data_IF_569804448241
#
_entry.id   IF_569804448241
#
_cell.length_a   1.000
_cell.length_b   1.000
_cell.length_c   1.000
_cell.angle_alpha   90.00
_cell.angle_beta   90.00
_cell.angle_gamma   90.00
#
_symmetry.space_group_name_H-M   'P 1'
#
loop_
_entity.id
_entity.type
_entity.pdbx_description
1 polymer ?
#
# COMPACT_ATOMS: atom_id res chain seq x y z
N UNK A 1 28.30 -61.87 -7.27
CA UNK A 1 29.27 -60.72 -7.70
C UNK A 1 28.21 -59.30 -8.18
N UNK A 2 27.65 -59.37 -8.66
CA UNK A 2 26.44 -58.10 -9.83
C UNK A 2 25.29 -57.94 -8.46
N UNK A 3 24.84 -58.37 -7.69
CA UNK A 3 24.21 -57.67 -6.49
C UNK A 3 25.15 -56.55 -6.01
N UNK A 4 25.98 -56.74 -5.36
CA UNK A 4 27.15 -55.36 -5.08
C UNK A 4 27.15 -54.61 -5.68
N UNK A 5 27.16 -54.67 -7.44
CA UNK A 5 27.18 -53.58 -8.19
C UNK A 5 25.77 -52.74 -8.55
N UNK A 6 24.42 -53.90 -8.05
CA UNK A 6 23.43 -53.15 -8.25
C UNK A 6 23.29 -52.22 -6.48
N UNK A 7 23.64 -52.60 -5.61
CA UNK A 7 23.31 -52.10 -4.82
C UNK A 7 24.33 -50.17 -4.80
N UNK A 8 25.26 -50.24 -5.02
CA UNK A 8 26.48 -49.24 -5.03
C UNK A 8 25.63 -48.23 -6.44
N UNK A 9 25.16 -48.69 -7.29
CA UNK A 9 24.21 -47.79 -8.38
C UNK A 9 22.77 -47.41 -7.79
N UNK A 10 22.10 -48.09 -6.77
CA UNK A 10 20.85 -47.67 -6.30
C UNK A 10 21.39 -46.70 -5.36
N UNK A 11 22.67 -46.60 -4.80
CA UNK A 11 22.58 -45.85 -3.45
C UNK A 11 23.29 -44.49 -3.69
N UNK A 12 24.08 -44.32 -5.03
CA UNK A 12 24.39 -43.14 -5.98
C UNK A 12 23.46 -42.05 -5.98
N UNK A 13 22.38 -42.22 -6.58
CA UNK A 13 21.18 -41.20 -6.90
C UNK A 13 20.70 -41.01 -5.55
N UNK A 14 20.08 -41.99 -4.59
CA UNK A 14 19.89 -41.34 -2.63
C UNK A 14 21.47 -40.50 -2.83
N UNK A 15 22.24 -40.88 -2.19
CA UNK A 15 23.31 -39.56 -1.83
C UNK A 15 23.65 -38.72 -2.29
N UNK A 16 23.33 -38.50 -3.81
CA UNK A 16 23.45 -37.24 -4.68
C UNK A 16 22.53 -36.27 -4.22
N UNK A 17 20.91 -36.72 -4.08
CA UNK A 17 20.08 -36.38 -3.99
C UNK A 17 19.87 -35.73 -1.90
N UNK A 18 21.13 -36.61 -1.54
CA UNK A 18 21.06 -36.36 0.10
C UNK A 18 22.07 -35.25 0.43
N UNK A 19 23.13 -35.15 -1.05
CA UNK A 19 23.97 -34.54 -0.87
C UNK A 19 23.35 -32.43 -1.81
N UNK A 20 22.58 -33.20 -2.64
CA UNK A 20 22.02 -31.58 -3.64
C UNK A 20 20.92 -31.71 -3.09
N UNK A 21 20.04 -32.21 -2.33
CA UNK A 21 18.31 -31.77 -2.27
C UNK A 21 18.83 -31.20 -0.42
N UNK A 22 19.53 -31.73 0.37
CA UNK A 22 20.01 -31.10 1.63
C UNK A 22 20.65 -29.53 1.42
N UNK A 23 21.15 -29.48 0.54
CA UNK A 23 21.92 -28.07 0.28
C UNK A 23 20.93 -27.09 -0.23
N UNK A 24 20.18 -27.53 -1.08
CA UNK A 24 19.00 -26.54 -2.16
C UNK A 24 17.67 -26.24 -0.36
N UNK A 25 17.67 -27.29 0.38
CA UNK A 25 16.75 -26.94 1.10
C UNK A 25 16.91 -26.65 3.09
N UNK A 26 18.05 -26.74 3.13
CA UNK A 26 18.90 -26.01 4.45
C UNK A 26 20.18 -25.28 4.50
N UNK A 27 20.14 -25.09 3.38
CA UNK A 27 20.85 -23.85 3.61
C UNK A 27 20.22 -22.78 4.36
N UNK A 28 20.27 -22.29 5.51
CA UNK A 28 19.87 -21.21 6.35
C UNK A 28 20.28 -20.00 5.06
N UNK A 29 18.81 -19.55 4.60
CA UNK A 29 18.90 -18.29 3.69
C UNK A 29 19.68 -17.32 4.22
N UNK A 30 20.67 -17.33 4.51
CA UNK A 30 21.44 -15.87 5.11
C UNK A 30 20.78 -14.63 4.51
N UNK A 31 19.65 -14.35 5.46
CA UNK A 31 18.87 -12.85 5.77
C UNK A 31 20.07 -12.44 5.61
N UNK A 32 20.15 -10.86 4.30
CA UNK A 32 20.83 -9.60 4.04
C UNK A 32 20.67 -8.92 6.13
N UNK A 33 22.26 -8.92 6.30
CA UNK A 33 22.24 -8.29 7.66
C UNK A 33 21.48 -7.02 7.72
N UNK A 34 21.00 -6.86 9.09
CA UNK A 34 20.06 -5.85 9.70
C UNK A 34 19.35 -4.69 8.55
N UNK A 35 18.01 -5.50 8.54
CA UNK A 35 17.16 -3.57 8.49
C UNK A 35 17.27 -2.80 9.36
N UNK A 36 17.54 -1.43 8.93
CA UNK A 36 18.22 -0.34 9.80
C UNK A 36 16.32 0.09 10.29
N UNK A 37 16.18 0.26 11.05
CA UNK A 37 15.22 1.22 11.72
C UNK A 37 14.59 2.08 10.93
N UNK A 38 13.93 1.75 9.80
CA UNK A 38 13.24 2.52 9.05
C UNK A 38 12.64 3.98 9.27
N UNK A 39 12.29 4.02 10.68
CA UNK A 39 11.62 4.93 11.17
C UNK A 39 12.97 6.33 12.33
N UNK A 40 14.05 5.79 12.03
CA UNK A 40 14.81 7.02 12.25
C UNK A 40 14.70 8.02 11.80
N UNK A 41 15.06 9.19 12.28
CA UNK A 41 14.86 10.86 12.13
C UNK A 41 15.61 11.17 10.62
N UNK A 42 16.89 9.85 10.91
CA UNK A 42 18.01 10.51 9.97
C UNK A 42 17.40 9.85 8.59
N UNK A 43 16.86 8.49 8.18
CA UNK A 43 16.67 8.01 7.34
C UNK A 43 15.19 9.11 6.62
N UNK A 44 14.58 9.85 7.11
CA UNK A 44 13.31 10.09 6.67
C UNK A 44 14.33 11.63 5.64
N UNK A 45 13.79 10.98 4.14
CA UNK A 45 13.99 12.50 3.32
C UNK A 45 13.30 13.44 3.20
N UNK A 46 14.18 14.86 3.72
CA UNK A 46 13.29 16.28 3.15
C UNK A 46 12.05 16.06 1.82
N UNK A 47 11.02 16.59 1.78
CA UNK A 47 10.13 16.64 0.72
C UNK A 47 10.67 17.03 -0.36
N UNK A 48 10.71 16.36 -1.38
CA UNK A 48 11.56 16.83 -2.73
C UNK A 48 10.12 17.18 -3.29
N UNK A 49 10.72 18.08 -4.84
CA UNK A 49 9.98 19.08 -5.34
C UNK A 49 8.73 17.73 -6.43
N UNK A 50 7.40 18.11 -6.54
CA UNK A 50 6.85 17.49 -7.27
C UNK A 50 7.03 17.13 -8.59
N UNK A 51 7.06 15.39 -8.92
CA UNK A 51 7.32 15.29 -10.78
C UNK A 51 6.09 15.54 -11.35
N UNK A 52 6.10 16.72 -11.81
CA UNK A 52 4.26 16.99 -12.87
C UNK A 52 4.40 16.46 -14.36
N UNK A 53 6.18 16.22 -14.92
CA UNK A 53 6.11 15.77 -15.63
C UNK A 53 5.95 14.22 -16.60
N UNK A 54 5.53 14.11 -17.16
CA UNK A 54 4.26 12.72 -17.42
C UNK A 54 5.41 11.42 -18.61
N UNK A 55 6.48 12.60 -19.25
CA UNK A 55 7.42 11.91 -19.70
C UNK A 55 8.34 10.54 -18.61
N UNK A 56 8.63 11.92 -17.25
CA UNK A 56 9.28 10.84 -16.12
C UNK A 56 8.59 10.26 -15.57
N UNK A 57 7.05 10.39 -15.27
CA UNK A 57 6.34 9.70 -14.49
C UNK A 57 6.04 8.39 -15.54
N UNK A 58 6.30 8.32 -16.51
CA UNK A 58 5.80 7.33 -17.50
C UNK A 58 6.84 6.65 -17.11
N UNK A 59 8.40 6.86 -17.10
CA UNK A 59 9.51 6.10 -17.13
C UNK A 59 9.51 5.02 -16.11
N UNK A 60 9.02 5.87 -15.12
CA UNK A 60 9.11 4.29 -13.70
C UNK A 60 7.38 3.62 -13.71
N UNK A 61 6.42 4.54 -13.97
CA UNK A 61 5.05 3.77 -13.65
C UNK A 61 4.83 2.49 -14.72
N UNK A 62 5.58 2.69 -16.25
CA UNK A 62 5.60 1.41 -17.34
C UNK A 62 6.81 1.16 -17.64
N UNK A 63 7.41 0.37 -16.67
CA UNK A 63 8.58 -0.40 -17.24
C UNK A 63 8.07 -1.69 -17.08
N UNK A 64 8.64 -2.31 -18.77
CA UNK A 64 8.09 -3.80 -18.93
C UNK A 64 9.44 -4.74 -18.22
N UNK A 65 8.76 -5.88 -17.31
CA UNK A 65 8.97 -6.89 -17.07
C UNK A 65 10.44 -7.60 -17.51
N UNK A 66 11.47 -7.67 -17.83
CA UNK A 66 12.29 -8.45 -18.73
C UNK A 66 13.57 -9.13 -17.68
N UNK A 67 13.04 -10.73 -17.52
CA UNK A 67 13.49 -11.78 -16.41
C UNK A 67 15.07 -11.68 -16.46
N UNK A 68 16.27 -11.37 -17.75
CA UNK A 68 17.35 -11.27 -17.44
C UNK A 68 17.68 -10.13 -16.83
N UNK A 69 16.94 -9.60 -16.64
CA UNK A 69 17.45 -7.67 -15.79
C UNK A 69 17.63 -8.82 -14.22
N UNK A 70 16.88 -9.41 -13.75
CA UNK A 70 17.20 -10.34 -12.28
C UNK A 70 18.80 -10.81 -11.99
N UNK A 71 19.52 -10.02 -12.22
CA UNK A 71 21.08 -10.25 -11.51
C UNK A 71 21.44 -10.05 -10.43
N UNK A 72 20.52 -9.38 -9.42
CA UNK A 72 20.13 -9.16 -8.33
C UNK A 72 19.56 -10.33 -7.60
N UNK A 73 19.71 -10.81 -6.27
CA UNK A 73 19.56 -11.09 -4.74
C UNK A 73 17.86 -10.08 -4.89
N UNK A 74 16.96 -10.23 -4.88
CA UNK A 74 16.32 -9.40 -3.60
C UNK A 74 15.37 -10.34 -2.38
N UNK A 75 15.62 -9.23 -1.67
CA UNK A 75 15.50 -9.59 -0.03
C UNK A 75 13.97 -9.50 0.17
N UNK A 76 12.99 -8.74 -0.39
CA UNK A 76 11.40 -8.60 -0.52
C UNK A 76 10.87 -9.06 -1.80
N UNK A 77 9.94 -9.54 -2.53
CA UNK A 77 9.18 -9.91 -3.68
C UNK A 77 7.93 -9.19 -2.93
N UNK A 78 7.24 -8.11 -3.68
CA UNK A 78 5.82 -7.71 -3.85
C UNK A 78 5.19 -7.87 -4.28
N UNK A 79 3.64 -8.88 -4.41
CA UNK A 79 2.82 -8.67 -5.68
C UNK A 79 1.51 -8.17 -5.64
N UNK A 80 1.78 -6.92 -6.63
CA UNK A 80 0.55 -6.17 -7.43
C UNK A 80 1.26 -4.65 -6.19
N UNK A 81 0.95 -3.68 -7.50
CA UNK A 81 1.20 -2.66 -6.98
C UNK A 81 0.17 -1.38 -6.43
N UNK A 82 -0.67 -2.24 -5.92
CA UNK A 82 -1.84 -0.92 -5.01
C UNK A 82 -0.95 -0.55 -3.81
N UNK A 83 -1.73 0.50 -3.29
CA UNK A 83 -1.70 1.51 -2.22
C UNK A 83 -0.74 0.29 -1.13
N UNK A 84 -1.10 -0.68 -0.78
CA UNK A 84 -1.03 -1.45 0.20
C UNK A 84 0.19 -1.77 0.08
N UNK A 85 0.74 -2.80 -1.41
CA UNK A 85 1.81 -3.31 -2.10
C UNK A 85 3.01 -2.24 -2.09
N UNK A 86 2.59 -1.02 -2.67
CA UNK A 86 3.92 -0.08 -2.84
C UNK A 86 4.21 0.63 -1.10
N UNK A 87 3.37 0.78 -0.56
CA UNK A 87 3.68 1.28 0.85
C UNK A 87 4.59 0.03 1.48
N UNK A 88 4.21 -1.53 1.60
CA UNK A 88 4.98 -1.80 2.34
C UNK A 88 6.70 -1.89 1.15
N UNK A 89 6.52 -2.23 0.18
CA UNK A 89 7.86 -1.76 -0.84
C UNK A 89 8.69 -0.68 -0.94
N UNK A 90 7.62 0.48 -0.11
CA UNK A 90 8.58 1.99 0.03
C UNK A 90 9.27 2.24 1.08
N UNK A 91 8.33 1.54 2.70
CA UNK A 91 9.13 1.05 3.81
C UNK A 91 10.01 0.19 3.57
N UNK A 92 10.27 -0.95 3.54
CA UNK A 92 11.21 -2.23 3.22
C UNK A 92 12.47 -1.26 2.53
N UNK A 93 12.10 -0.64 0.87
CA UNK A 93 13.16 0.06 0.59
C UNK A 93 13.64 1.47 1.69
N UNK A 94 13.21 1.91 2.47
CA UNK A 94 13.44 2.65 3.68
C UNK A 94 14.58 2.08 4.67
N UNK A 95 14.21 0.41 5.08
CA UNK A 95 14.98 -0.01 5.13
C UNK A 95 16.18 -0.94 5.02
N UNK A 96 16.21 -0.05 3.56
CA UNK A 96 17.61 -0.74 3.03
C UNK A 96 17.25 -2.34 2.41
N UNK A 97 16.04 -2.61 2.25
CA UNK A 97 16.37 -4.16 1.91
C UNK A 97 15.91 -3.73 -0.19
N UNK A 98 16.73 -4.67 -0.94
CA UNK A 98 16.16 -4.39 -1.98
C UNK A 98 14.84 -5.02 -2.25
N UNK A 99 13.82 -4.43 -2.83
CA UNK A 99 12.70 -5.18 -3.19
C UNK A 99 12.25 -4.90 -4.13
N UNK A 100 11.57 -6.56 -5.08
CA UNK A 100 11.03 -6.23 -6.22
C UNK A 100 9.36 -5.97 -6.28
N UNK A 101 9.13 -5.49 -7.24
CA UNK A 101 7.49 -5.09 -6.84
C UNK A 101 6.80 -5.64 -8.43
N UNK A 102 6.25 -6.47 -8.36
CA UNK A 102 6.06 -7.11 -9.78
C UNK A 102 4.30 -6.72 -10.04
N UNK A 103 3.97 -5.92 -11.17
CA UNK A 103 2.61 -5.77 -11.30
C UNK A 103 2.43 -6.43 -12.42
N UNK A 104 0.62 -6.81 -12.74
CA UNK A 104 0.38 -7.54 -13.76
C UNK A 104 -0.23 -6.74 -14.76
N UNK A 105 -0.59 -5.12 -14.36
CA UNK A 105 -0.85 -4.74 -15.14
C UNK A 105 0.34 -3.84 -16.06
N UNK A 106 -0.08 -2.96 -17.24
CA UNK A 106 0.54 -2.17 -18.09
C UNK A 106 0.92 -0.93 -16.96
N UNK A 107 0.69 -0.65 -15.56
CA UNK A 107 0.89 0.51 -15.41
C UNK A 107 0.36 0.18 -13.45
N UNK A 108 1.88 0.93 -12.92
CA UNK A 108 2.00 0.48 -11.17
C UNK A 108 0.34 1.30 -11.05
N UNK A 109 -0.05 0.83 -9.62
CA UNK A 109 -1.42 1.92 -8.62
C UNK A 109 -2.43 0.60 -8.65
N UNK A 110 -2.63 -0.31 -9.18
CA UNK A 110 -3.80 -1.14 -8.73
C UNK A 110 -5.27 -0.33 -8.75
N UNK A 111 -5.90 -0.65 -8.06
CA UNK A 111 -7.45 0.12 -7.90
C UNK A 111 -7.05 2.04 -7.75
N UNK A 112 -5.94 2.39 -7.60
CA UNK A 112 -5.74 3.93 -7.70
C UNK A 112 -4.74 4.33 -8.89
N UNK A 113 -4.80 3.48 -9.62
CA UNK A 113 -4.27 4.35 -11.20
C UNK A 113 -5.52 5.32 -12.02
N UNK A 114 -4.96 6.01 -12.87
CA UNK A 114 -5.53 6.78 -13.74
C UNK A 114 -5.50 6.43 -15.35
N UNK A 115 -6.79 6.30 -15.86
CA UNK A 115 -6.31 6.09 -17.52
C UNK A 115 -6.60 7.12 -18.16
N UNK A 116 -6.36 7.49 -19.49
CA UNK A 116 -6.60 8.80 -19.89
C UNK A 116 -7.42 8.51 -21.52
N UNK A 117 -8.75 8.69 -21.48
CA UNK A 117 -9.48 9.12 -22.60
C UNK A 117 -9.98 10.06 -23.22
N UNK A 118 -10.18 10.28 -24.33
CA UNK A 118 -10.81 11.39 -24.75
C UNK A 118 -10.25 12.59 -24.26
N UNK A 119 -8.76 12.77 -24.19
CA UNK A 119 -8.20 13.85 -23.25
C UNK A 119 -8.36 14.72 -22.02
N UNK A 120 -8.97 13.05 -21.45
CA UNK A 120 -9.26 13.53 -20.01
C UNK A 120 -8.42 12.10 -19.25
N UNK A 121 -8.26 12.81 -17.87
CA UNK A 121 -7.52 11.69 -16.89
C UNK A 121 -8.95 11.32 -16.03
N UNK A 122 -8.95 10.04 -15.78
CA UNK A 122 -9.80 9.44 -14.96
C UNK A 122 -9.39 8.50 -14.10
N UNK A 123 -9.87 8.48 -12.68
CA UNK A 123 -9.19 7.72 -11.58
C UNK A 123 -10.54 6.22 -11.58
N UNK A 124 -9.69 5.01 -11.32
CA UNK A 124 -10.93 3.96 -11.45
C UNK A 124 -11.41 3.76 -9.99
N UNK A 125 -11.23 4.76 -9.10
CA UNK A 125 -12.14 4.41 -7.30
C UNK A 125 -11.19 5.05 -6.35
N UNK A 126 -10.05 5.75 -6.48
CA UNK A 126 -9.86 6.32 -5.06
C UNK A 126 -10.46 8.38 -5.64
N UNK A 127 -11.72 8.50 -5.03
CA UNK A 127 -12.32 10.09 -5.27
C UNK A 127 -11.81 10.51 -3.60
N UNK A 128 -11.79 10.45 -2.69
CA UNK A 128 -11.65 11.22 -1.43
C UNK A 128 -10.60 10.07 -0.59
N UNK A 129 -9.60 10.82 0.14
CA UNK A 129 -8.38 10.30 0.67
C UNK A 129 -8.88 11.46 2.18
N UNK A 130 -9.28 10.78 3.18
CA UNK A 130 -9.50 11.44 4.74
C UNK A 130 -8.45 11.31 5.40
N UNK A 131 -8.39 12.78 6.65
CA UNK A 131 -7.28 12.67 7.12
C UNK A 131 -5.61 12.91 6.60
N UNK A 132 -5.90 13.93 5.87
CA UNK A 132 -5.13 14.43 5.09
C UNK A 132 -4.41 16.12 5.35
N UNK A 133 -4.95 16.19 6.44
CA UNK A 133 -5.05 17.70 7.04
C UNK A 133 -3.68 17.62 7.79
N UNK A 134 -2.96 18.48 7.97
CA UNK A 134 -1.57 19.03 8.71
C UNK A 134 -1.63 18.16 9.78
N UNK A 135 -0.69 17.44 10.51
CA UNK A 135 -0.82 17.08 12.13
C UNK A 135 -1.67 15.80 12.39
N UNK A 136 -2.16 15.18 11.15
CA UNK A 136 -2.88 13.81 10.86
C UNK A 136 -2.14 12.73 11.34
N UNK A 137 -2.62 11.76 11.77
CA UNK A 137 -1.36 10.52 11.40
C UNK A 137 -1.06 10.08 9.98
N UNK A 138 -2.51 9.70 9.05
CA UNK A 138 -2.75 9.60 8.19
C UNK A 138 -1.68 10.35 7.20
N UNK A 139 -1.74 11.24 7.23
CA UNK A 139 -0.88 12.58 6.22
C UNK A 139 0.39 12.50 7.02
N UNK A 140 0.88 12.35 8.07
CA UNK A 140 2.43 12.05 8.70
C UNK A 140 2.88 10.34 8.19
N UNK A 141 2.07 9.53 7.98
CA UNK A 141 2.57 7.99 7.30
C UNK A 141 2.83 8.87 6.20
N UNK A 142 1.55 9.39 5.08
CA UNK A 142 1.95 9.84 3.73
C UNK A 142 2.84 10.29 3.42
N UNK A 143 3.33 11.44 3.91
CA UNK A 143 4.63 12.55 4.11
C UNK A 143 5.45 11.41 3.98
N UNK A 144 5.44 10.55 4.98
CA UNK A 144 6.90 9.61 4.72
C UNK A 144 6.97 8.31 4.39
N UNK A 145 6.04 7.82 3.52
CA UNK A 145 6.20 6.76 2.51
C UNK A 145 6.61 7.77 1.33
N UNK A 146 6.12 8.68 0.49
CA UNK A 146 6.09 9.27 0.05
C UNK A 146 7.20 10.38 -0.88
N UNK A 147 8.20 10.38 1.01
CA UNK A 147 8.69 11.67 0.55
C UNK A 147 8.07 13.41 0.51
N UNK A 148 6.91 13.42 1.07
CA UNK A 148 6.09 14.62 0.67
C UNK A 148 5.75 14.71 -1.16
N UNK A 149 5.89 13.68 -1.75
CA UNK A 149 5.52 14.00 -2.87
C UNK A 149 4.48 14.27 -3.52
N UNK A 150 3.14 13.81 -2.46
CA UNK A 150 1.92 14.29 -3.04
C UNK A 150 1.23 15.84 -2.31
N UNK A 151 0.77 16.22 -3.54
CA UNK A 151 0.01 17.41 -3.79
C UNK A 151 -1.57 16.93 -3.30
N UNK A 152 -1.96 17.71 -2.18
CA UNK A 152 -3.20 17.24 -1.43
C UNK A 152 -3.96 18.61 -1.46
N UNK A 153 -5.82 18.62 -2.33
CA UNK A 153 -6.46 19.04 -2.79
C UNK A 153 -7.38 18.93 -1.72
N UNK A 154 -7.55 20.11 -0.65
CA UNK A 154 -8.41 20.52 0.06
C UNK A 154 -9.61 20.36 -0.50
N UNK A 155 -10.46 19.85 0.11
CA UNK A 155 -11.76 20.05 -0.44
C UNK A 155 -12.80 20.96 -0.03
N UNK A 156 -13.95 21.37 -0.55
CA UNK A 156 -14.65 22.35 0.24
C UNK A 156 -15.32 22.06 1.69
N UNK A 157 -15.80 22.80 2.49
CA UNK A 157 -16.61 22.72 3.61
C UNK A 157 -17.78 21.78 3.06
N UNK A 158 -18.85 21.72 2.68
CA UNK A 158 -19.33 20.78 2.33
C UNK A 158 -19.12 19.56 1.30
N UNK A 159 -18.57 18.34 1.07
CA UNK A 159 -17.99 18.12 0.18
C UNK A 159 -19.20 16.68 -0.41
N UNK A 160 -20.08 16.19 0.00
CA UNK A 160 -20.99 16.01 -0.24
C UNK A 160 -22.43 15.77 0.08
N UNK A 161 -23.21 15.24 -0.46
CA UNK A 161 -24.82 15.47 -0.44
C UNK A 161 -25.85 14.50 -0.64
N UNK A 162 -26.57 13.96 0.61
CA UNK A 162 -26.91 13.02 0.61
C UNK A 162 -28.92 13.32 0.29
N UNK A 163 -29.48 12.82 -0.68
CA UNK A 163 -30.66 13.32 -0.81
C UNK A 163 -31.72 12.41 -0.43
N UNK A 164 -32.21 11.77 0.53
CA UNK A 164 -33.60 11.38 0.84
C UNK A 164 -34.90 12.21 1.10
N UNK A 165 -35.72 11.08 0.61
CA UNK A 165 -37.45 11.67 0.09
C UNK A 165 -37.47 13.52 -0.37
N UNK A 166 -36.32 13.67 -1.60
CA UNK A 166 -36.42 14.94 -2.02
C UNK A 166 -35.97 15.84 -1.21
N UNK A 167 -35.62 15.38 -0.30
CA UNK A 167 -34.46 17.12 0.63
C UNK A 167 -32.67 16.67 0.43
N UNK A 168 -32.23 17.41 0.74
CA UNK A 168 -31.42 17.50 0.07
C UNK A 168 -30.22 17.68 2.13
N UNK A 169 -29.33 16.72 2.12
CA UNK A 169 -28.78 16.87 3.29
C UNK A 169 -26.94 16.92 2.86
N UNK A 170 -26.64 18.25 2.94
CA UNK A 170 -25.10 18.69 2.80
C UNK A 170 -24.30 18.33 3.92
N UNK A 171 -23.45 17.44 3.71
CA UNK A 171 -22.12 16.93 4.67
C UNK A 171 -20.93 17.56 4.71
N UNK A 172 -20.94 17.96 5.69
CA UNK A 172 -20.04 19.04 6.35
C UNK A 172 -18.56 18.19 6.71
N UNK A 173 -17.64 19.03 6.22
CA UNK A 173 -16.18 18.58 7.41
C UNK A 173 -16.05 18.25 8.83
N UNK A 174 -15.48 17.28 9.09
CA UNK A 174 -14.74 17.44 10.47
C UNK A 174 -15.55 16.24 11.21
N UNK A 175 -15.48 15.20 10.25
CA UNK A 175 -15.37 14.10 10.73
C UNK A 175 -16.63 13.26 11.45
N UNK A 176 -16.44 12.14 12.44
CA UNK A 176 -17.51 11.26 13.00
C UNK A 176 -18.44 13.04 14.24
N UNK A 177 -17.87 13.34 15.00
CA UNK A 177 -18.42 14.24 15.78
C UNK A 177 -19.29 15.81 15.39
N UNK A 178 -18.54 16.44 13.90
CA UNK A 178 -19.43 17.19 13.69
C UNK A 178 -20.31 16.52 12.94
N UNK A 179 -20.19 15.38 12.11
CA UNK A 179 -21.24 14.67 11.17
C UNK A 179 -22.48 14.07 12.47
N UNK A 180 -22.18 13.95 13.54
CA UNK A 180 -23.45 13.38 14.51
C UNK A 180 -24.04 14.07 14.35
N UNK A 181 -23.29 15.64 15.30
CA UNK A 181 -24.02 16.95 15.11
C UNK A 181 -24.98 17.58 14.46
N UNK A 182 -24.55 17.42 12.93
CA UNK A 182 -25.78 17.62 11.48
C UNK A 182 -26.57 16.76 11.32
N UNK A 183 -26.33 15.23 12.16
CA UNK A 183 -27.71 14.60 12.27
C UNK A 183 -28.64 14.89 13.14
N UNK A 184 -28.46 15.10 14.42
CA UNK A 184 -29.21 15.75 15.11
C UNK A 184 -30.08 17.15 14.98
N UNK A 185 -29.27 17.90 14.04
CA UNK A 185 -30.00 19.15 13.72
C UNK A 185 -30.30 18.69 12.35
N UNK A 186 -30.62 17.61 11.52
CA UNK A 186 -31.59 17.18 10.70
C UNK A 186 -32.97 16.07 11.19
N UNK A 187 -32.49 16.18 12.23
CA UNK A 187 -33.75 14.35 12.85
C UNK A 187 -33.50 14.75 14.14
N UNK A 188 -33.85 15.86 15.03
CA UNK A 188 -34.05 15.98 16.53
C UNK A 188 -34.81 15.25 17.30
N UNK A 189 -35.80 14.92 16.42
CA UNK A 189 -36.38 13.72 17.55
C UNK A 189 -36.11 12.14 17.60
N UNK A 190 -34.91 11.79 16.60
CA UNK A 190 -34.03 10.61 16.77
C UNK A 190 -32.91 11.16 17.58
N UNK A 191 -32.61 11.98 18.19
CA UNK A 191 -30.73 12.51 18.61
C UNK A 191 -30.90 11.66 19.60
N UNK A 192 -31.55 11.00 20.78
CA UNK A 192 -31.12 9.75 21.49
C UNK A 192 -30.63 8.32 20.65
N UNK A 193 -31.43 8.02 19.60
CA UNK A 193 -31.00 7.14 18.70
C UNK A 193 -29.56 7.35 17.84
N UNK A 194 -29.31 8.43 17.72
CA UNK A 194 -27.99 8.73 17.17
C UNK A 194 -26.97 8.68 17.87
N UNK A 195 -27.43 8.98 19.20
CA UNK A 195 -26.33 9.06 20.32
C UNK A 195 -25.99 7.13 20.67
N UNK A 196 -26.72 6.43 20.68
CA UNK A 196 -26.94 5.44 21.12
C UNK A 196 -26.01 5.05 19.86
N UNK A 197 -26.38 4.68 18.50
CA UNK A 197 -25.64 4.23 17.42
C UNK A 197 -24.09 4.60 17.21
N UNK A 198 -23.77 6.18 17.02
CA UNK A 198 -22.29 6.54 17.21
C UNK A 198 -21.59 5.96 18.69
N UNK A 199 -22.11 5.80 19.66
CA UNK A 199 -21.48 5.11 20.92
C UNK A 199 -21.19 3.43 20.24
N UNK A 200 -22.15 2.45 19.89
CA UNK A 200 -21.56 1.43 19.42
C UNK A 200 -20.77 1.30 18.18
N UNK A 201 -20.74 2.23 17.27
CA UNK A 201 -20.13 2.06 16.00
C UNK A 201 -18.86 2.74 15.84
N UNK A 202 -18.85 4.09 17.08
CA UNK A 202 -17.35 4.59 17.21
C UNK A 202 -16.44 3.82 18.10
N UNK A 203 -17.18 3.65 19.51
CA UNK A 203 -16.25 2.95 20.59
C UNK A 203 -15.99 1.79 20.48
N UNK A 204 -16.67 0.82 19.16
CA UNK A 204 -15.37 -0.22 19.31
C UNK A 204 -14.43 -0.21 18.26
N UNK A 205 -14.53 0.80 17.46
CA UNK A 205 -13.74 1.31 16.03
C UNK A 205 -12.18 1.77 16.68
N UNK A 206 -12.13 2.32 17.85
CA UNK A 206 -10.85 2.65 18.50
C UNK A 206 -10.63 2.12 20.28
N UNK A 207 -11.41 0.82 20.58
CA UNK A 207 -10.56 0.34 21.79
C UNK A 207 -9.84 -1.34 21.14
N UNK A 208 -9.79 -1.44 19.95
CA UNK A 208 -9.09 -2.83 19.59
C UNK A 208 -7.34 -2.34 19.36
#
# INVERSE_FOLDING_TARGET
MWWLLLCVLAALPILLWLKVGKRALFQPRQFPRHPSNPFKSEDIRPPQPTVTEKAKRAAVLKQPFEPEELTVTWDAIVIGSGMGGLSVAAILSKAKWRVLVLEQHGKAGGSSHTFNKHGYEFDVGVHIVPQMGKGTYLRALSDFITNGQLDWAKLDEYFDVAYVAGKAYPIKEGGPVVFQQQLKEWFPDDAQDIDNYYAHVFVSAFHQ
#
